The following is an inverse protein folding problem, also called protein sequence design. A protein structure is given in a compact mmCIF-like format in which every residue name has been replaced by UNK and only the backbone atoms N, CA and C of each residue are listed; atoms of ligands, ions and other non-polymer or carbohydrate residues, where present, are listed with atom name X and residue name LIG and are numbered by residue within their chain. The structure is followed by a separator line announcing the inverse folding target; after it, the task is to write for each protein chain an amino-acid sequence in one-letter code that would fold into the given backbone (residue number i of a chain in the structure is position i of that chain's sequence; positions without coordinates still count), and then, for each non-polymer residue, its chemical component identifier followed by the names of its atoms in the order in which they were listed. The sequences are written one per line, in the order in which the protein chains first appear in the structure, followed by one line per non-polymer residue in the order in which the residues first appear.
data_IF_877518452365
#
_entry.id   IF_877518452365
#
_cell.length_a   1.000
_cell.length_b   1.000
_cell.length_c   1.000
_cell.angle_alpha   90.00
_cell.angle_beta   90.00
_cell.angle_gamma   90.00
#
_symmetry.space_group_name_H-M   'P 1'
#
loop_
_entity.id
_entity.type
_entity.pdbx_description
1 polymer ?
#
# COMPACT_ATOMS: atom_id res chain seq x y z
N UNK A 1 -11.61 11.21 21.18
CA UNK A 1 -11.80 10.33 20.04
C UNK A 1 -10.67 10.92 18.95
N UNK A 2 -10.03 9.96 18.85
CA UNK A 2 -9.00 10.24 17.90
C UNK A 2 -9.81 10.08 16.21
N UNK A 3 -9.16 10.87 15.63
CA UNK A 3 -9.52 11.50 14.20
C UNK A 3 -9.46 9.79 13.46
N UNK A 4 -10.28 9.58 12.97
CA UNK A 4 -10.66 7.97 12.21
C UNK A 4 -9.66 7.98 10.85
N UNK A 5 -9.40 8.83 10.37
CA UNK A 5 -7.87 8.62 9.44
C UNK A 5 -6.46 8.89 10.30
N UNK A 6 -6.35 8.98 10.96
CA UNK A 6 -5.36 8.49 12.12
C UNK A 6 -4.99 7.38 12.83
N UNK A 7 -6.45 6.59 13.32
CA UNK A 7 -6.57 5.33 13.51
C UNK A 7 -6.38 4.18 12.13
N UNK A 8 -6.76 4.51 11.34
CA UNK A 8 -6.32 4.29 9.57
C UNK A 8 -4.51 3.75 9.65
N UNK A 9 -3.98 5.52 10.11
CA UNK A 9 -2.44 4.87 10.05
C UNK A 9 -1.86 4.27 11.24
N UNK A 10 -2.59 4.23 11.89
CA UNK A 10 -1.78 3.42 13.19
C UNK A 10 -2.16 2.35 13.72
N UNK A 11 -3.44 1.64 12.97
CA UNK A 11 -3.90 0.17 13.28
C UNK A 11 -3.40 -0.93 12.91
N UNK A 12 -2.27 -1.03 12.47
CA UNK A 12 -1.27 -2.01 12.01
C UNK A 12 -0.26 -2.44 12.50
N UNK A 13 0.01 -1.17 13.41
CA UNK A 13 1.22 -0.99 13.57
C UNK A 13 2.16 -1.82 14.57
N UNK A 14 1.16 -3.10 15.19
CA UNK A 14 2.23 -4.19 15.77
C UNK A 14 2.79 -5.17 14.76
N UNK A 15 2.32 -4.53 13.25
CA UNK A 15 3.19 -5.58 11.63
C UNK A 15 4.61 -5.00 11.92
N UNK A 16 4.46 -3.52 12.59
CA UNK A 16 6.28 -3.14 12.78
C UNK A 16 7.41 -3.98 13.87
N UNK A 17 6.46 -4.70 14.82
CA UNK A 17 7.02 -5.25 16.05
C UNK A 17 7.06 -6.84 15.76
N UNK A 18 6.49 -7.73 14.95
CA UNK A 18 6.88 -8.82 14.53
C UNK A 18 5.53 -9.55 15.45
N UNK A 19 4.50 -8.57 16.32
CA UNK A 19 3.67 -8.99 17.45
C UNK A 19 2.50 -9.80 16.53
N UNK A 20 1.78 -10.59 16.89
CA UNK A 20 0.34 -11.21 17.10
C UNK A 20 -0.40 -10.11 16.92
N UNK A 21 -1.74 -10.17 16.13
CA UNK A 21 -2.54 -9.16 16.52
C UNK A 21 -3.30 -9.51 18.02
N UNK A 22 -3.42 -10.61 17.92
CA UNK A 22 -3.98 -10.69 19.89
C UNK A 22 -3.06 -10.23 21.47
N UNK A 23 -1.76 -10.05 21.07
CA UNK A 23 -1.18 -9.60 21.77
C UNK A 23 -0.42 -8.68 21.66
N UNK A 24 -0.84 -7.46 20.12
CA UNK A 24 -0.40 -6.52 19.78
C UNK A 24 -0.35 -5.39 21.18
N UNK A 25 0.23 -4.63 21.53
CA UNK A 25 0.37 -3.26 22.26
C UNK A 25 -0.71 -2.55 22.01
N UNK A 26 -1.41 -2.09 22.57
CA UNK A 26 -2.95 -0.67 22.78
C UNK A 26 -1.62 0.81 22.56
N UNK A 27 -0.43 0.64 22.70
CA UNK A 27 0.65 1.74 23.03
C UNK A 27 1.88 1.83 21.99
N UNK A 28 2.47 2.81 20.97
CA UNK A 28 3.46 2.47 20.21
C UNK A 28 4.28 3.96 20.56
N UNK A 29 5.50 3.93 21.17
CA UNK A 29 6.10 5.21 21.66
C UNK A 29 5.01 6.30 22.30
N UNK A 30 4.23 5.93 23.18
CA UNK A 30 3.36 6.55 23.87
C UNK A 30 1.98 7.34 23.08
N UNK A 31 1.83 6.36 21.50
CA UNK A 31 1.06 6.66 21.12
C UNK A 31 -0.15 5.41 21.28
N UNK A 32 -1.36 5.64 21.07
CA UNK A 32 -1.78 5.12 20.64
C UNK A 32 -2.23 4.64 19.55
N UNK A 33 -2.04 2.85 18.95
CA UNK A 33 -2.01 2.17 17.98
C UNK A 33 -2.90 0.69 17.99
N UNK A 34 -3.30 0.13 17.09
CA UNK A 34 -3.97 -1.04 16.64
C UNK A 34 -5.32 -1.08 16.92
N UNK A 35 -5.52 0.15 17.23
CA UNK A 35 -7.37 0.37 17.02
C UNK A 35 -8.18 0.06 16.17
N UNK A 36 -9.36 -0.92 15.88
CA UNK A 36 -10.42 -1.19 14.77
C UNK A 36 -10.56 0.44 13.81
N UNK A 37 -10.27 -0.41 12.82
CA UNK A 37 -10.89 0.97 11.78
C UNK A 37 -12.07 0.55 11.39
N UNK A 38 -12.97 1.78 11.05
CA UNK A 38 -14.58 1.65 10.86
C UNK A 38 -15.00 1.43 9.60
N UNK A 39 -15.76 1.47 8.79
CA UNK A 39 -16.84 0.39 7.90
C UNK A 39 -16.06 -0.14 7.27
N UNK A 40 -15.44 -0.91 7.52
CA UNK A 40 -14.93 -1.89 6.83
C UNK A 40 -13.72 -2.27 5.99
N UNK A 41 -13.44 -0.91 6.42
CA UNK A 41 -11.71 -0.93 5.53
C UNK A 41 -10.79 -1.43 5.24
N UNK A 42 -10.14 -2.37 6.80
CA UNK A 42 -9.53 -2.79 6.98
C UNK A 42 -9.30 -4.10 6.04
N UNK A 43 -10.69 -4.58 6.77
CA UNK A 43 -11.26 -5.91 5.40
C UNK A 43 -10.92 -5.90 4.48
N UNK A 44 -11.72 -4.60 3.73
CA UNK A 44 -11.87 -4.85 2.34
C UNK A 44 -10.28 -4.74 1.70
N UNK A 45 -9.51 -3.72 2.11
CA UNK A 45 -7.68 -3.72 2.01
C UNK A 45 -7.15 -4.63 1.93
N UNK A 46 -7.35 -5.27 2.91
CA UNK A 46 -6.70 -6.84 2.96
C UNK A 46 -7.24 -7.61 1.86
N UNK A 47 -8.32 -8.21 1.97
CA UNK A 47 -8.87 -8.57 0.30
C UNK A 47 -8.93 -8.39 -0.83
N UNK A 48 -7.98 -7.31 -1.32
CA UNK A 48 -7.73 -6.57 -2.23
C UNK A 48 -5.51 -7.37 -2.45
N UNK A 49 -5.30 -7.54 -0.78
CA UNK A 49 -4.17 -8.07 -1.30
C UNK A 49 -3.98 -9.26 -1.03
N UNK A 50 -4.47 -9.89 -0.09
CA UNK A 50 -4.29 -11.49 -0.06
C UNK A 50 -5.83 -12.43 -0.07
N UNK A 51 -6.09 -13.49 -0.07
CA UNK A 51 -6.98 -13.92 -0.20
C UNK A 51 -7.29 -14.33 1.14
N UNK A 52 -8.92 -14.05 1.36
CA UNK A 52 -9.40 -13.94 2.89
C UNK A 52 -8.76 -15.45 3.50
N UNK A 53 -9.13 -16.44 2.71
CA UNK A 53 -9.18 -17.75 3.62
C UNK A 53 -8.29 -18.60 3.65
N UNK A 54 -7.00 -18.21 3.13
CA UNK A 54 -6.03 -18.97 3.14
C UNK A 54 -4.55 -18.62 3.57
N UNK A 55 -4.03 -18.83 4.92
CA UNK A 55 -3.29 -18.66 5.97
C UNK A 55 -2.15 -19.55 4.95
N UNK A 56 -1.93 -19.72 4.21
CA UNK A 56 -0.84 -21.22 3.36
C UNK A 56 0.62 -19.87 3.12
N UNK A 57 0.81 -20.27 4.00
CA UNK A 57 2.65 -19.08 3.63
C UNK A 57 2.83 -19.25 2.40
N UNK A 58 3.32 -18.50 1.83
CA UNK A 58 3.65 -18.89 0.12
C UNK A 58 4.94 -18.73 -0.15
N UNK A 59 5.90 -18.93 1.00
CA UNK A 59 7.14 -18.90 1.21
C UNK A 59 7.73 -19.55 2.48
N UNK A 60 7.69 -20.87 2.20
CA UNK A 60 7.80 -21.69 3.24
C UNK A 60 9.40 -21.40 4.62
N UNK A 61 10.03 -20.74 3.84
CA UNK A 61 10.88 -20.15 4.52
C UNK A 61 11.42 -18.79 5.20
N UNK A 62 9.96 -17.95 5.01
CA UNK A 62 9.84 -16.59 5.14
C UNK A 62 9.36 -16.56 6.77
N UNK A 63 10.24 -16.32 8.05
CA UNK A 63 9.12 -16.06 8.97
C UNK A 63 9.44 -14.83 9.49
N UNK A 64 10.05 -13.84 8.78
CA UNK A 64 10.15 -12.28 9.50
C UNK A 64 9.13 -11.49 8.73
N UNK A 65 8.94 -10.50 9.89
CA UNK A 65 8.11 -9.44 9.09
C UNK A 65 8.64 -8.34 8.03
N UNK A 66 9.67 -8.51 8.01
CA UNK A 66 10.22 -7.85 6.87
C UNK A 66 9.53 -8.17 5.47
N UNK A 67 9.56 -7.10 4.07
CA UNK A 67 9.02 -7.89 2.70
C UNK A 67 10.00 -8.35 2.25
N UNK A 68 9.81 -9.27 0.77
CA UNK A 68 10.08 -9.70 0.31
C UNK A 68 9.80 -8.65 -0.94
N UNK A 69 10.93 -8.42 -1.43
CA UNK A 69 10.86 -7.58 -2.84
C UNK A 69 10.55 -8.77 -4.28
N UNK A 70 9.61 -8.31 -4.47
CA UNK A 70 9.43 -9.38 -6.05
C UNK A 70 10.38 -9.07 -7.31
N UNK A 71 10.60 -8.14 -7.07
CA UNK A 71 11.41 -7.61 -8.06
C UNK A 71 12.51 -8.13 -7.96
N UNK A 72 13.27 -7.98 -6.59
CA UNK A 72 14.95 -8.74 -6.39
C UNK A 72 14.68 -10.11 -5.36
N UNK A 73 13.96 -10.03 -5.24
CA UNK A 73 13.90 -11.71 -4.32
C UNK A 73 14.41 -11.41 -2.93
N UNK A 74 15.09 -9.96 -2.61
CA UNK A 74 15.49 -10.16 -1.03
C UNK A 74 14.67 -9.11 -0.40
N UNK A 75 14.66 -9.68 0.68
CA UNK A 75 14.48 -8.51 1.92
C UNK A 75 15.27 -7.16 2.03
N UNK A 76 14.43 -5.74 1.80
CA UNK A 76 14.97 -4.76 2.25
C UNK A 76 15.79 -4.61 2.76
N UNK A 77 15.49 -5.23 4.53
CA UNK A 77 16.20 -5.01 5.92
C UNK A 77 18.18 -5.42 5.05
N UNK A 78 18.62 -4.51 5.26
CA UNK A 78 19.91 -4.66 5.25
C UNK A 78 20.68 -3.93 7.06
N UNK A 79 21.39 -5.03 7.37
CA UNK A 79 21.63 -4.95 9.01
C UNK A 79 22.99 -3.65 8.83
N UNK A 80 23.48 -3.56 8.10
CA UNK A 80 24.94 -2.35 7.85
C UNK A 80 23.87 -1.01 7.41
N UNK A 81 23.13 -0.33 6.78
CA UNK A 81 22.22 0.36 6.66
C UNK A 81 20.83 0.69 7.11
N UNK A 82 20.34 -0.16 7.57
CA UNK A 82 18.98 -0.32 8.51
C UNK A 82 19.20 -1.28 9.47
N UNK A 83 19.87 -0.39 10.50
CA UNK A 83 20.12 -0.70 11.78
C UNK A 83 18.47 -0.87 12.39
N UNK A 84 18.50 -1.37 13.98
CA UNK A 84 17.41 -1.96 14.75
C UNK A 84 16.57 -0.34 15.03
N UNK A 85 18.14 0.56 15.82
CA UNK A 85 17.51 1.75 16.13
C UNK A 85 16.83 2.79 15.05
N UNK A 86 17.98 2.27 13.86
CA UNK A 86 17.21 3.60 12.75
C UNK A 86 15.37 3.10 12.38
N UNK A 87 15.21 1.83 12.21
CA UNK A 87 14.12 1.56 12.05
C UNK A 87 13.32 2.03 12.90
N UNK A 88 13.53 2.15 14.59
CA UNK A 88 12.66 1.98 15.99
C UNK A 88 12.50 3.58 15.74
N UNK A 89 13.03 4.22 15.40
CA UNK A 89 13.08 5.76 15.21
C UNK A 89 12.59 6.29 14.32
N UNK A 90 12.11 5.71 13.01
CA UNK A 90 11.77 6.18 11.39
C UNK A 90 10.20 5.39 11.83
N UNK A 91 10.01 4.50 12.30
CA UNK A 91 8.54 4.14 13.13
C UNK A 91 7.80 4.88 14.01
N UNK A 92 8.33 5.18 15.23
CA UNK A 92 7.96 6.12 16.23
C UNK A 92 8.14 7.53 14.94
N UNK A 93 8.51 8.01 14.72
CA UNK A 93 8.51 9.26 14.28
C UNK A 93 6.94 9.02 12.78
N UNK A 94 7.19 7.98 12.52
CA UNK A 94 5.75 7.53 11.33
C UNK A 94 4.28 7.56 11.83
N UNK A 95 4.73 6.88 13.18
CA UNK A 95 3.17 6.84 14.40
C UNK A 95 2.58 7.82 15.12
N UNK A 96 3.74 9.04 15.55
CA UNK A 96 3.98 9.82 16.15
C UNK A 96 3.03 11.11 15.41
N UNK A 97 3.40 10.82 14.22
CA UNK A 97 2.61 12.47 13.42
C UNK A 97 1.05 12.00 13.48
N UNK A 98 0.94 13.65 14.36
CA UNK A 98 -0.68 14.04 14.66
C UNK A 98 -1.76 14.71 14.08
N UNK A 99 -1.46 15.15 12.59
CA UNK A 99 -2.05 15.47 11.71
C UNK A 99 -2.63 14.71 10.91
N UNK A 100 -3.23 14.47 10.20
CA UNK A 100 -4.34 13.25 9.22
C UNK A 100 -3.55 13.39 7.81
N UNK A 101 -3.24 15.16 7.20
CA UNK A 101 -2.57 14.78 6.07
C UNK A 101 -1.24 14.55 5.60
N UNK A 102 -0.41 15.29 7.24
CA UNK A 102 1.11 15.12 7.17
C UNK A 102 1.48 13.44 7.81
N UNK A 103 0.27 12.76 8.22
CA UNK A 103 0.46 11.33 8.01
C UNK A 103 0.38 10.57 6.58
N UNK A 104 -0.73 10.83 6.18
CA UNK A 104 -0.76 10.80 4.40
C UNK A 104 0.43 10.93 3.65
N UNK A 105 0.68 12.15 3.98
CA UNK A 105 1.96 12.27 2.91
C UNK A 105 3.43 11.36 3.46
N UNK A 106 3.16 11.59 4.89
CA UNK A 106 4.25 10.67 5.54
C UNK A 106 4.89 8.80 4.88
N UNK A 107 3.23 8.74 5.03
CA UNK A 107 2.95 7.13 5.01
C UNK A 107 3.26 7.12 3.40
N UNK A 108 2.92 8.39 2.69
CA UNK A 108 3.30 7.72 1.13
C UNK A 108 5.06 8.14 0.79
N UNK A 109 5.60 8.90 1.09
CA UNK A 109 6.83 8.66 1.07
C UNK A 109 7.67 7.34 1.97
N UNK A 110 6.63 6.84 2.90
CA UNK A 110 7.99 6.14 4.00
C UNK A 110 8.54 4.68 3.61
N UNK A 111 9.98 4.71 3.03
CA UNK A 111 10.48 3.53 2.86
C UNK A 111 10.52 2.50 4.06
N UNK A 112 10.64 3.33 5.15
CA UNK A 112 10.05 2.06 6.53
C UNK A 112 9.26 1.30 6.56
N UNK A 113 8.07 2.05 6.14
CA UNK A 113 6.84 1.27 5.87
C UNK A 113 6.46 0.11 4.62
N UNK A 114 7.22 0.11 3.57
CA UNK A 114 7.45 -0.07 2.49
C UNK A 114 8.28 -1.53 2.67
N UNK A 115 9.63 -1.28 3.86
CA UNK A 115 10.58 -2.52 3.90
C UNK A 115 9.50 -3.90 5.06
N UNK A 116 8.14 -3.86 5.31
CA UNK A 116 7.65 -4.33 6.06
C UNK A 116 6.75 -4.60 5.08
N UNK A 117 5.96 -6.15 5.41
CA UNK A 117 4.96 -7.47 5.28
C UNK A 117 3.78 -6.83 5.33
N UNK A 118 2.94 -6.81 4.61
CA UNK A 118 1.31 -6.48 5.31
C UNK A 118 1.11 -8.31 6.52
N UNK A 119 1.60 -9.07 5.68
CA UNK A 119 0.74 -10.46 6.74
C UNK A 119 2.42 -11.38 5.96
N UNK A 120 3.25 -12.14 7.13
CA UNK A 120 4.31 -12.98 6.87
C UNK A 120 3.84 -14.05 5.72
N UNK A 121 2.24 -14.64 5.89
CA UNK A 121 1.99 -15.48 4.80
C UNK A 121 2.09 -15.08 3.82
N UNK A 122 2.14 -13.62 3.32
CA UNK A 122 2.51 -13.03 2.18
C UNK A 122 4.05 -12.14 2.06
N UNK A 123 4.58 -12.31 2.32
CA UNK A 123 5.87 -11.58 2.50
C UNK A 123 6.05 -10.73 0.92
N UNK A 124 5.48 -10.63 -0.05
CA UNK A 124 5.39 -9.47 -1.15
C UNK A 124 4.23 -8.62 -0.99
N UNK A 125 3.53 -8.63 -0.06
CA UNK A 125 2.44 -7.21 0.07
C UNK A 125 3.64 -6.69 1.05
N UNK A 126 2.86 -5.36 1.01
CA UNK A 126 3.58 -3.91 1.81
C UNK A 126 2.78 -3.60 2.91
N UNK A 127 2.93 -3.49 4.13
CA UNK A 127 2.38 -2.47 4.52
C UNK A 127 1.94 -0.97 4.56
N UNK A 128 3.00 -0.24 3.88
CA UNK A 128 2.96 0.69 3.16
C UNK A 128 1.45 0.98 2.19
N UNK A 129 1.51 0.05 1.74
CA UNK A 129 0.18 0.07 0.90
C UNK A 129 -0.75 -0.62 1.64
N UNK A 130 -0.90 -1.76 2.03
CA UNK A 130 -2.15 -1.86 2.74
C UNK A 130 -2.89 -0.77 3.50
N UNK A 131 -1.71 0.02 3.93
CA UNK A 131 -2.78 1.02 4.86
C UNK A 131 -2.73 1.99 4.16
N UNK A 132 -2.22 2.79 2.95
CA UNK A 132 -2.52 3.47 2.35
C UNK A 132 -3.93 2.95 2.03
N UNK A 133 -4.11 1.78 1.13
CA UNK A 133 -5.31 1.22 0.55
C UNK A 133 -6.41 1.53 1.79
N UNK A 134 -6.25 1.21 3.02
CA UNK A 134 -6.98 1.48 4.09
C UNK A 134 -7.63 3.22 4.31
N UNK A 135 -6.83 3.69 4.08
CA UNK A 135 -7.16 5.06 4.70
C UNK A 135 -7.99 5.79 3.48
N UNK A 136 -7.48 5.00 2.14
CA UNK A 136 -8.30 5.51 0.67
C UNK A 136 -9.56 4.97 0.78
N UNK A 137 -10.38 3.63 1.30
CA UNK A 137 -11.32 2.97 1.37
C UNK A 137 -11.80 3.59 2.74
N UNK A 138 -11.17 3.88 3.83
CA UNK A 138 -12.53 4.41 4.47
C UNK A 138 -12.89 5.79 4.51
N UNK A 139 -11.78 6.50 4.37
CA UNK A 139 -11.69 8.01 3.47
C UNK A 139 -13.02 8.05 2.44
N UNK A 140 -13.97 6.88 1.69
CA UNK A 140 -14.54 6.80 0.84
C UNK A 140 -16.01 6.01 0.93
N UNK A 141 -15.70 5.69 1.82
CA UNK A 141 -16.81 5.27 2.83
C UNK A 141 -17.53 6.01 3.50
N UNK A 142 -16.56 6.77 4.21
CA UNK A 142 -17.08 8.48 4.86
C UNK A 142 -17.85 9.31 4.30
N UNK A 143 -17.51 9.24 2.70
CA UNK A 143 -17.91 10.08 2.15
C UNK A 143 -19.03 9.27 0.95
N UNK A 144 -19.65 8.52 2.04
CA UNK A 144 -20.74 7.21 1.66
C UNK A 144 -20.87 6.80 -0.11
N UNK A 145 -19.48 6.59 -0.65
CA UNK A 145 -19.38 5.54 -1.75
C UNK A 145 -19.27 4.68 -1.47
N UNK A 146 -19.87 3.86 -1.85
CA UNK A 146 -19.67 1.85 -2.15
C UNK A 146 -18.81 1.38 -3.04
N UNK A 147 -18.02 0.63 -2.26
CA UNK A 147 -16.50 -0.27 -3.47
C UNK A 147 -16.98 0.05 -4.62
N UNK A 148 -18.20 -0.49 -4.84
CA UNK A 148 -18.53 -0.73 -6.61
C UNK A 148 -18.71 0.39 -7.32
N UNK A 149 -18.59 1.56 -6.58
CA UNK A 149 -18.30 2.69 -7.63
C UNK A 149 -16.91 2.97 -7.25
N UNK A 150 -16.08 2.94 -6.68
CA UNK A 150 -14.46 3.19 -6.90
C UNK A 150 -13.66 2.67 -8.02
N UNK A 151 -12.92 3.46 -8.40
CA UNK A 151 -11.83 3.81 -9.43
C UNK A 151 -10.66 3.38 -8.87
N UNK A 152 -9.31 3.07 -9.96
CA UNK A 152 -8.14 3.51 -9.74
C UNK A 152 -7.87 4.50 -10.63
N UNK A 153 -7.37 5.46 -10.15
CA UNK A 153 -7.44 6.64 -11.10
C UNK A 153 -5.85 6.81 -11.07
N UNK A 154 -5.57 7.50 -12.20
CA UNK A 154 -4.32 8.29 -12.70
C UNK A 154 -3.95 9.21 -12.83
N UNK A 155 -3.46 9.74 -11.90
CA UNK A 155 -3.41 11.45 -12.04
C UNK A 155 -1.46 12.11 -12.24
N UNK A 156 -1.30 13.16 -12.48
CA UNK A 156 -0.26 14.03 -12.78
C UNK A 156 1.02 13.13 -11.69
N UNK A 157 2.35 13.33 -12.06
CA UNK A 157 3.18 13.00 -10.60
C UNK A 157 3.31 14.06 -9.94
N UNK A 158 3.26 14.06 -8.69
CA UNK A 158 2.99 15.56 -7.48
C UNK A 158 1.04 15.56 -7.30
N UNK A 159 0.60 15.32 -7.92
CA UNK A 159 -0.34 15.94 -7.82
C UNK A 159 -1.50 14.27 -6.73
N UNK A 160 -1.21 14.87 -5.35
CA UNK A 160 -1.83 14.48 -3.90
C UNK A 160 -3.19 14.47 -4.14
N UNK A 161 -3.98 13.52 -4.28
CA UNK A 161 -5.06 14.25 -3.21
C UNK A 161 -5.27 13.29 -1.82
N UNK A 162 -5.63 14.31 -0.68
CA UNK A 162 -5.39 13.99 0.49
C UNK A 162 -6.28 12.39 1.08
N UNK A 163 -5.75 11.27 1.52
CA UNK A 163 -6.58 10.06 1.85
C UNK A 163 -7.02 9.52 0.56
N UNK A 164 -6.93 9.74 -0.72
CA UNK A 164 -7.21 9.21 -1.85
C UNK A 164 -5.87 8.38 -2.62
N UNK A 165 -4.68 9.45 -2.70
CA UNK A 165 -3.74 9.23 -3.20
C UNK A 165 -3.32 7.61 -2.73
N UNK A 166 -2.67 6.71 -3.77
CA UNK A 166 -2.27 5.72 -2.77
C UNK A 166 -0.98 4.93 -3.04
N UNK A 167 -0.16 5.60 -4.18
CA UNK A 167 1.01 6.05 -4.95
C UNK A 167 1.38 7.48 -5.18
N UNK A 168 2.61 7.66 -5.41
CA UNK A 168 2.83 9.03 -5.98
C UNK A 168 4.36 8.97 -6.23
N UNK A 169 4.47 8.64 -7.90
CA UNK A 169 6.01 8.34 -8.29
C UNK A 169 6.55 9.76 -8.79
N UNK A 170 7.46 9.56 -9.83
CA UNK A 170 8.04 10.59 -10.45
C UNK A 170 7.07 10.76 -11.79
N UNK A 171 6.59 9.93 -12.57
CA UNK A 171 5.59 9.62 -13.35
C UNK A 171 4.06 9.99 -13.57
N UNK A 172 3.57 9.35 -12.72
CA UNK A 172 2.15 9.38 -12.55
C UNK A 172 2.43 9.09 -10.80
N UNK A 173 0.85 9.47 -10.53
CA UNK A 173 0.18 9.40 -9.24
C UNK A 173 -1.20 8.20 -9.78
N UNK A 174 -1.78 7.51 -8.55
CA UNK A 174 -2.81 6.89 -8.50
C UNK A 174 -3.52 6.92 -7.32
N UNK A 175 -5.20 7.37 -7.51
CA UNK A 175 -5.70 7.10 -6.52
C UNK A 175 -7.14 6.10 -6.61
N UNK A 176 -7.59 5.89 -5.39
CA UNK A 176 -8.83 5.43 -5.22
C UNK A 176 -9.89 6.84 -4.84
N UNK A 177 -10.90 6.72 -6.18
CA UNK A 177 -11.97 7.47 -5.82
C UNK A 177 -13.23 6.94 -6.77
N UNK A 178 -14.19 7.61 -6.35
CA UNK A 178 -15.56 7.25 -6.88
C UNK A 178 -16.02 8.12 -8.37
N UNK A 179 -15.08 9.82 -8.37
CA UNK A 179 -14.69 10.49 -9.14
C UNK A 179 -13.69 10.47 -9.95
N UNK A 180 -13.69 10.38 -11.09
CA UNK A 180 -12.29 9.97 -11.90
C UNK A 180 -12.02 11.97 -12.29
N UNK A 181 -13.12 12.76 -12.41
CA UNK A 181 -12.69 14.28 -12.97
C UNK A 181 -12.26 13.81 -14.58
N UNK A 182 -12.69 13.21 -14.99
CA UNK A 182 -12.08 12.76 -16.58
C UNK A 182 -10.74 12.52 -16.87
N UNK A 183 -9.79 11.65 -15.63
CA UNK A 183 -8.70 11.25 -15.93
C UNK A 183 -8.57 10.04 -16.03
N UNK A 184 -7.47 9.20 -16.72
CA UNK A 184 -7.65 8.05 -16.88
C UNK A 184 -7.77 7.39 -16.01
N UNK A 185 -8.94 6.20 -15.78
CA UNK A 185 -9.21 5.32 -14.88
C UNK A 185 -9.90 3.86 -15.27
N UNK A 186 -10.37 2.95 -13.85
CA UNK A 186 -10.96 2.12 -14.34
C UNK A 186 -11.55 1.28 -13.05
N UNK A 187 -12.92 1.04 -12.89
CA UNK A 187 -13.35 0.54 -11.36
C UNK A 187 -12.87 -0.34 -11.06
N UNK A 188 -12.85 -0.97 -10.16
CA UNK A 188 -12.16 -2.01 -8.78
C UNK A 188 -12.60 -3.10 -9.03
N UNK A 189 -14.10 -3.20 -9.65
CA UNK A 189 -15.16 -4.11 -9.44
C UNK A 189 -16.09 -4.28 -8.65
N UNK A 190 -16.62 -4.61 -8.80
CA UNK A 190 -18.34 -5.18 -7.60
C UNK A 190 -18.10 -5.39 -5.93
N UNK A 191 -17.00 -6.08 -5.80
CA UNK A 191 -16.83 -6.29 -4.73
C UNK A 191 -15.06 -6.55 -3.84
N UNK A 192 -14.01 -5.97 -3.04
CA UNK A 192 -13.15 -6.03 -2.87
C UNK A 192 -12.15 -7.36 -2.92
N UNK A 193 -11.52 -7.72 -3.82
CA UNK A 193 -10.90 -8.61 -3.91
C UNK A 193 -9.58 -8.51 -5.34
N UNK A 194 -8.41 -9.47 -4.61
CA UNK A 194 -6.97 -9.64 -5.47
C UNK A 194 -7.47 -9.31 -7.48
N UNK A 195 -7.11 -8.31 -7.63
CA UNK A 195 -7.55 -7.52 -8.90
C UNK A 195 -7.17 -6.66 -9.76
N UNK A 196 -5.94 -6.23 -9.28
CA UNK A 196 -5.20 -5.19 -9.72
C UNK A 196 -4.82 -5.73 -11.20
N UNK A 197 -4.64 -6.78 -11.66
CA UNK A 197 -4.62 -6.62 -13.18
C UNK A 197 -6.25 -6.39 -14.23
N UNK A 198 -6.86 -6.96 -13.11
CA UNK A 198 -8.20 -6.45 -14.24
C UNK A 198 -8.46 -5.12 -14.32
N UNK A 199 -8.13 -4.39 -13.34
CA UNK A 199 -8.57 -2.90 -13.14
C UNK A 199 -7.18 -2.40 -14.45
N UNK A 200 -5.74 -2.67 -13.87
CA UNK A 200 -4.83 -2.29 -14.53
C UNK A 200 -5.17 -2.45 -16.61
N UNK A 201 -5.95 -3.04 -16.88
CA UNK A 201 -6.04 -3.58 -17.77
C UNK A 201 -7.40 -2.83 -18.40
N UNK A 202 -7.77 -2.89 -17.82
CA UNK A 202 -9.18 -1.78 -18.46
C UNK A 202 -8.62 -0.42 -17.89
N UNK A 203 -7.70 0.34 -17.24
CA UNK A 203 -7.71 1.58 -17.69
C UNK A 203 -7.68 2.29 -19.10
N UNK A 204 -8.28 3.78 -19.02
CA UNK A 204 -8.85 3.95 -20.18
C UNK A 204 -7.53 4.62 -21.20
N UNK A 205 -6.58 4.85 -20.43
CA UNK A 205 -5.32 5.22 -21.26
C UNK A 205 -4.20 4.89 -19.80
N UNK A 206 -3.24 4.23 -20.52
CA UNK A 206 -2.32 4.11 -19.10
C UNK A 206 -1.34 4.89 -19.50
N UNK A 207 -0.57 5.04 -17.95
CA UNK A 207 0.66 6.06 -17.60
C UNK A 207 1.87 5.64 -18.60
N UNK A 208 2.05 4.31 -18.97
CA UNK A 208 3.12 3.99 -19.67
C UNK A 208 3.27 4.04 -20.99
N UNK A 209 4.86 4.12 -21.28
CA UNK A 209 4.99 4.26 -22.88
C UNK A 209 5.42 2.70 -23.23
N UNK A 210 4.49 2.03 -23.36
CA UNK A 210 4.75 0.54 -23.56
C UNK A 210 4.92 0.33 -25.22
N UNK A 211 4.96 0.77 -26.18
CA UNK A 211 4.83 1.32 -27.16
C UNK A 211 6.62 1.07 -27.82
N UNK A 212 7.29 2.29 -27.30
CA UNK A 212 8.23 2.78 -27.87
C UNK A 212 9.55 2.62 -26.90
N UNK A 213 8.93 2.33 -25.08
CA UNK A 213 10.23 2.03 -24.13
C UNK A 213 10.09 0.70 -23.48
N UNK A 214 11.20 -0.29 -23.75
CA UNK A 214 11.35 -1.46 -23.26
C UNK A 214 11.42 -1.67 -21.25
N UNK A 215 11.70 -0.63 -20.89
CA UNK A 215 11.14 -0.73 -19.73
C UNK A 215 10.33 -0.40 -19.35
N UNK A 216 9.31 0.35 -19.85
CA UNK A 216 7.55 0.40 -19.42
C UNK A 216 7.27 -1.03 -20.47
N UNK A 217 7.52 -1.25 -21.40
CA UNK A 217 6.86 -2.62 -21.43
C UNK A 217 6.61 -3.86 -20.71
N UNK A 218 7.90 -3.62 -19.99
CA UNK A 218 8.46 -4.73 -19.23
C UNK A 218 7.64 -4.34 -17.58
N UNK A 219 7.44 -3.20 -17.35
CA UNK A 219 6.54 -2.56 -16.26
C UNK A 219 5.35 -3.59 -16.52
N UNK A 220 5.23 -2.67 -17.57
CA UNK A 220 3.62 -2.52 -17.82
C UNK A 220 2.81 -4.34 -18.12
N UNK A 221 3.71 -5.32 -18.39
CA UNK A 221 3.85 -6.56 -19.18
C UNK A 221 3.45 -7.00 -17.45
N UNK A 222 4.34 -7.10 -17.02
CA UNK A 222 4.42 -7.72 -15.22
C UNK A 222 3.24 -7.14 -14.13
N UNK A 223 2.82 -5.68 -14.33
CA UNK A 223 1.64 -5.28 -13.76
C UNK A 223 0.21 -5.89 -14.59
N UNK A 224 0.19 -6.09 -15.60
CA UNK A 224 -1.04 -6.87 -16.43
C UNK A 224 -1.09 -8.63 -16.02
N UNK A 225 -0.18 -9.56 -15.07
CA UNK A 225 -0.68 -10.38 -14.51
C UNK A 225 -0.42 -10.00 -12.57
N UNK A 226 0.04 -9.24 -12.28
CA UNK A 226 -0.52 -9.16 -10.73
C UNK A 226 -1.68 -8.86 -10.33
N UNK A 227 -1.93 -9.57 -9.18
CA UNK A 227 -3.81 -10.07 -8.69
C UNK A 227 -3.58 -9.22 -7.28
N UNK A 228 -2.63 -9.35 -6.39
CA UNK A 228 -2.76 -8.35 -5.30
C UNK A 228 -2.12 -6.96 -5.83
N UNK A 229 -2.66 -5.90 -5.09
CA UNK A 229 -3.01 -4.37 -4.79
C UNK A 229 -1.35 -4.60 -3.82
N UNK A 230 -1.42 -4.36 -3.16
CA UNK A 230 -0.21 -4.10 -2.66
C UNK A 230 1.38 -4.14 -3.06
N UNK A 231 1.09 -5.69 -3.68
CA UNK A 231 2.23 -6.20 -4.21
C UNK A 231 2.67 -5.55 -5.20
N UNK A 232 1.44 -5.10 -6.37
CA UNK A 232 1.89 -4.29 -7.83
C UNK A 232 2.61 -3.00 -7.09
N UNK A 233 1.16 -2.09 -6.50
CA UNK A 233 1.96 -0.98 -6.06
C UNK A 233 3.13 -0.89 -5.62
N UNK A 234 4.16 -1.16 -4.79
CA UNK A 234 4.81 -1.89 -4.30
C UNK A 234 6.15 -2.37 -5.02
N UNK A 235 5.54 -3.08 -6.30
CA UNK A 235 6.47 -3.67 -7.66
C UNK A 235 6.68 -2.41 -8.08
N UNK A 236 5.96 -1.39 -8.79
CA UNK A 236 5.94 -0.14 -8.91
C UNK A 236 6.94 1.20 -8.25
N UNK A 237 6.80 0.98 -7.36
CA UNK A 237 8.12 1.62 -6.51
C UNK A 237 9.50 0.97 -6.57
N UNK A 238 9.72 -0.13 -6.27
CA UNK A 238 10.73 -0.96 -6.38
C UNK A 238 11.18 -1.20 -8.17
N UNK A 239 10.58 -1.10 -8.95
CA UNK A 239 11.30 -0.99 -10.46
C UNK A 239 11.32 0.22 -10.82
N UNK A 240 10.61 1.35 -9.76
CA UNK A 240 11.44 2.57 -10.38
C UNK A 240 12.47 3.31 -9.81
N UNK A 241 12.49 2.41 -8.34
CA UNK A 241 14.04 2.85 -7.66
C UNK A 241 15.21 1.72 -8.18
N UNK A 242 14.98 0.97 -8.75
CA UNK A 242 16.10 0.37 -9.88
C UNK A 242 16.27 0.85 -11.31
N UNK A 243 15.66 1.50 -11.83
CA UNK A 243 15.71 1.80 -13.80
C UNK A 243 17.00 2.39 -13.76
N UNK A 244 17.91 1.47 -14.62
CA UNK A 244 19.18 1.78 -15.09
C UNK A 244 19.33 3.13 -15.42
N UNK A 245 18.71 3.72 -16.16
CA UNK A 245 18.36 5.10 -16.92
C UNK A 245 18.27 6.01 -16.06
N UNK A 246 18.26 6.25 -14.95
CA UNK A 246 18.30 7.19 -13.62
C UNK A 246 19.56 7.72 -13.28
#
# INVERSE_FOLDING_TARGET
MSDPLLTAYRHDAHKFTGESHDDASDMYAGVRVNQSVSEGADGDAAALSRPLDVQKQTVPTHADHYRLSLFTGKTLYNPQTFTRATVENEVSELIATEDALAAHERWLASDVAAAFNETVYHPYTSLKFHTLLVAALLDNYRAHHEFANLRLIVDSAGEVVPFRTVYDGERFALRIDADDDGRPSARLGSRPWQSWSSAWNRLTAHPLDADHNKYDMTLDANLRRMWSWSTALQYIEDYAAWRPDR
#
